data_IF_958536208398
#
_entry.id   IF_958536208398
#
_cell.length_a   1.000
_cell.length_b   1.000
_cell.length_c   1.000
_cell.angle_alpha   90.00
_cell.angle_beta   90.00
_cell.angle_gamma   90.00
#
_symmetry.space_group_name_H-M   'P 1'
#
loop_
_entity.id
_entity.type
_entity.pdbx_description
1 polymer ?
#
# COMPACT_ATOMS: atom_id res chain seq x y z
N UNK A 1 -5.54 -18.08 14.57
CA UNK A 1 -5.64 -16.04 14.19
C UNK A 1 -4.52 -15.71 13.06
N UNK A 2 -3.25 -16.62 13.00
CA UNK A 2 -2.37 -15.91 12.32
C UNK A 2 -2.92 -16.18 10.62
N UNK A 3 -3.85 -17.32 10.48
CA UNK A 3 -4.41 -17.91 9.03
C UNK A 3 -5.75 -16.45 9.10
N UNK A 4 -6.12 -16.30 10.35
CA UNK A 4 -7.38 -15.33 9.92
C UNK A 4 -6.77 -13.29 9.50
N UNK A 5 -5.62 -13.60 9.63
CA UNK A 5 -4.70 -11.80 9.69
C UNK A 5 -4.29 -12.16 8.03
N UNK A 6 -3.63 -13.32 7.77
CA UNK A 6 -3.08 -13.35 6.30
C UNK A 6 -4.05 -13.49 5.38
N UNK A 7 -5.31 -13.89 5.50
CA UNK A 7 -6.66 -14.34 4.81
C UNK A 7 -7.01 -12.68 4.51
N UNK A 8 -7.14 -11.67 6.09
CA UNK A 8 -7.63 -10.49 5.58
C UNK A 8 -6.72 -9.37 5.26
N UNK A 9 -5.31 -9.94 5.54
CA UNK A 9 -4.17 -9.11 4.22
C UNK A 9 -4.26 -9.76 2.73
N UNK A 10 -4.42 -10.81 2.78
CA UNK A 10 -5.01 -10.93 1.22
C UNK A 10 -6.16 -10.12 0.70
N UNK A 11 -7.07 -10.24 1.35
CA UNK A 11 -8.22 -10.03 1.00
C UNK A 11 -8.02 -8.03 0.84
N UNK A 12 -7.72 -7.54 1.57
CA UNK A 12 -7.21 -6.14 1.62
C UNK A 12 -5.98 -5.81 0.13
N UNK A 13 -5.58 -6.44 0.34
CA UNK A 13 -4.16 -6.47 -1.27
C UNK A 13 -5.33 -6.57 -2.63
N UNK A 14 -6.23 -7.69 -2.46
CA UNK A 14 -6.79 -7.66 -3.66
C UNK A 14 -8.34 -6.37 -3.76
N UNK A 15 -8.49 -5.40 -3.21
CA UNK A 15 -8.63 -4.51 -2.88
C UNK A 15 -7.79 -3.58 -3.66
N UNK A 16 -6.78 -3.26 -2.80
CA UNK A 16 -5.80 -2.63 -3.47
C UNK A 16 -5.61 -2.60 -4.45
N UNK A 17 -5.60 -3.79 -5.43
CA UNK A 17 -5.37 -4.34 -6.89
C UNK A 17 -6.90 -3.79 -7.49
N UNK A 18 -7.61 -3.70 -7.04
CA UNK A 18 -8.54 -3.44 -7.48
C UNK A 18 -8.91 -2.04 -8.03
N UNK A 19 -8.17 -1.64 -6.65
CA UNK A 19 -8.03 0.33 -6.84
C UNK A 19 -6.90 0.58 -8.08
N UNK A 20 -5.79 -0.13 -7.78
CA UNK A 20 -4.92 -0.32 -9.26
C UNK A 20 -5.62 -0.44 -10.59
N UNK A 21 -6.10 -1.28 -10.49
CA UNK A 21 -7.30 -1.93 -11.89
C UNK A 21 -7.60 -0.59 -12.07
N UNK A 22 -8.94 0.21 -11.32
CA UNK A 22 -9.44 1.54 -11.42
C UNK A 22 -8.36 2.22 -11.92
N UNK A 23 -7.37 2.37 -11.24
CA UNK A 23 -6.46 3.66 -11.90
C UNK A 23 -5.93 3.62 -13.07
N UNK A 24 -5.69 2.61 -13.45
CA UNK A 24 -5.28 2.00 -14.77
C UNK A 24 -6.20 2.22 -15.88
N UNK A 25 -7.61 2.14 -15.39
CA UNK A 25 -8.72 2.09 -16.45
C UNK A 25 -9.03 3.96 -16.50
N UNK A 26 -8.63 5.06 -15.88
CA UNK A 26 -8.90 6.67 -16.16
C UNK A 26 -8.02 6.60 -16.65
N UNK A 27 -6.73 6.07 -15.83
CA UNK A 27 -5.30 6.76 -16.75
C UNK A 27 -5.58 6.47 -18.73
N UNK A 28 -6.22 4.77 -18.73
CA UNK A 28 -6.33 5.06 -19.99
C UNK A 28 -6.53 5.49 -20.74
N UNK A 29 -8.20 6.06 -19.97
CA UNK A 29 -9.38 6.62 -20.47
C UNK A 29 -8.66 8.19 -21.19
N UNK A 30 -8.05 8.67 -19.92
CA UNK A 30 -7.33 9.63 -20.17
C UNK A 30 -6.37 10.38 -21.69
N UNK A 31 -5.69 9.42 -21.97
CA UNK A 31 -4.70 9.15 -22.57
C UNK A 31 -5.44 8.50 -23.84
N UNK A 32 -6.45 7.76 -24.42
CA UNK A 32 -7.06 7.63 -25.03
C UNK A 32 -7.97 8.80 -25.84
N UNK A 33 -8.66 9.48 -24.69
CA UNK A 33 -9.02 10.78 -24.72
C UNK A 33 -8.18 12.33 -25.23
N UNK A 34 -7.00 11.88 -24.89
CA UNK A 34 -5.59 13.50 -25.52
C UNK A 34 -5.40 13.29 -26.71
N UNK A 35 -5.32 11.43 -27.33
CA UNK A 35 -5.10 10.96 -28.64
C UNK A 35 -5.86 11.42 -29.36
N UNK A 36 -7.76 10.79 -29.12
CA UNK A 36 -8.31 11.17 -29.89
C UNK A 36 -8.55 12.61 -30.11
N UNK A 37 -8.47 13.45 -29.07
CA UNK A 37 -8.11 15.05 -29.40
C UNK A 37 -7.29 15.48 -30.57
N UNK A 38 -5.55 14.73 -29.92
CA UNK A 38 -4.56 15.47 -31.21
C UNK A 38 -5.08 14.80 -32.91
N UNK A 39 -5.89 13.29 -33.02
CA UNK A 39 -6.43 13.58 -34.37
C UNK A 39 -7.53 14.60 -34.61
N UNK A 40 -8.85 15.26 -33.72
CA UNK A 40 -9.70 15.43 -34.10
C UNK A 40 -9.60 17.25 -34.31
N UNK A 41 -8.39 17.58 -33.75
CA UNK A 41 -7.53 18.48 -34.00
C UNK A 41 -7.21 19.12 -35.57
N UNK A 42 -6.71 18.04 -36.10
CA UNK A 42 -6.18 18.04 -37.32
C UNK A 42 -7.51 17.99 -38.13
N UNK A 43 -9.11 17.87 -37.72
CA UNK A 43 -10.23 17.98 -38.17
C UNK A 43 -10.84 19.39 -37.38
N UNK A 44 -10.11 20.58 -36.94
CA UNK A 44 -10.51 21.29 -36.54
C UNK A 44 -11.65 21.38 -34.93
N UNK A 45 -11.61 20.07 -34.48
CA UNK A 45 -12.53 20.00 -33.56
C UNK A 45 -12.08 19.46 -31.65
N UNK A 46 -11.53 20.20 -31.13
CA UNK A 46 -11.13 20.38 -30.03
C UNK A 46 -11.82 19.47 -28.86
N UNK A 47 -10.98 18.74 -28.19
CA UNK A 47 -11.67 17.61 -27.37
C UNK A 47 -10.80 17.58 -25.72
N UNK A 48 -11.33 18.51 -24.98
CA UNK A 48 -10.55 18.74 -23.69
C UNK A 48 -10.54 17.22 -22.61
N UNK A 49 -9.09 16.93 -22.44
CA UNK A 49 -8.77 15.77 -21.38
C UNK A 49 -9.60 15.59 -20.60
N UNK A 50 -9.88 14.57 -19.27
CA UNK A 50 -10.34 14.65 -18.27
C UNK A 50 -10.01 15.28 -17.17
N UNK A 51 -10.52 16.57 -17.19
CA UNK A 51 -10.18 17.65 -16.28
C UNK A 51 -10.03 16.93 -14.79
N UNK A 52 -8.75 16.76 -14.07
CA UNK A 52 -9.05 16.31 -12.39
C UNK A 52 -8.17 14.92 -12.27
N UNK A 53 -7.92 14.39 -13.83
CA UNK A 53 -7.68 12.72 -13.16
C UNK A 53 -6.49 12.66 -12.54
N UNK A 54 -5.75 13.45 -12.90
CA UNK A 54 -4.46 13.53 -11.63
C UNK A 54 -4.81 13.39 -10.08
N UNK A 55 -5.42 14.51 -9.72
CA UNK A 55 -5.70 14.25 -8.32
C UNK A 55 -6.27 13.05 -8.17
N UNK A 56 -7.17 12.34 -8.57
CA UNK A 56 -7.90 11.00 -8.65
C UNK A 56 -6.37 9.75 -8.53
N UNK A 57 -5.76 10.31 -9.70
CA UNK A 57 -4.64 8.92 -9.52
C UNK A 57 -3.82 9.35 -8.46
N UNK A 58 -3.43 10.46 -7.78
CA UNK A 58 -2.35 10.65 -7.00
C UNK A 58 -3.12 10.66 -5.76
N UNK A 59 -3.75 10.20 -5.56
CA UNK A 59 -4.60 10.04 -3.99
C UNK A 59 -4.79 8.63 -4.23
N UNK A 60 -5.82 7.95 -5.06
CA UNK A 60 -5.91 6.62 -5.26
C UNK A 60 -4.79 5.64 -5.05
N UNK A 61 -3.48 6.26 -5.72
CA UNK A 61 -2.23 5.80 -5.74
C UNK A 61 -1.81 5.51 -4.03
N UNK A 62 -1.53 6.83 -3.84
CA UNK A 62 -0.74 7.24 -2.41
C UNK A 62 -1.72 5.85 -1.06
N UNK A 63 -3.27 5.35 -1.48
CA UNK A 63 -3.82 3.90 -0.62
C UNK A 63 -3.62 3.16 -1.37
N UNK A 64 -3.91 2.64 -2.26
CA UNK A 64 -3.23 1.76 -3.06
C UNK A 64 -2.21 1.04 -2.60
N UNK A 65 -1.02 1.84 -2.87
CA UNK A 65 0.18 1.06 -2.41
C UNK A 65 0.42 0.52 -1.54
N UNK A 66 -0.27 1.78 0.07
CA UNK A 66 -0.11 0.93 0.89
C UNK A 66 -0.80 -0.62 1.20
N UNK A 67 -1.41 -0.81 0.82
CA UNK A 67 -2.86 -1.89 0.93
C UNK A 67 -2.26 -3.15 0.58
N UNK A 68 -0.97 -3.55 -0.59
CA UNK A 68 0.13 -4.41 -0.93
C UNK A 68 0.96 -4.66 0.68
N UNK A 69 1.21 -3.53 1.46
CA UNK A 69 2.60 -4.68 1.92
C UNK A 69 1.96 -5.18 3.12
N UNK A 70 0.83 -5.15 3.57
CA UNK A 70 0.81 -6.20 4.86
C UNK A 70 0.69 -7.94 4.30
N UNK A 71 0.34 -7.95 2.83
CA UNK A 71 0.13 -8.98 1.97
C UNK A 71 1.38 -9.77 1.52
N UNK A 72 2.05 -8.62 1.65
CA UNK A 72 4.04 -8.94 1.40
C UNK A 72 4.89 -9.23 2.52
N UNK A 73 4.27 -9.03 3.61
CA UNK A 73 4.63 -9.21 4.64
C UNK A 73 4.27 -10.51 5.24
N UNK A 74 2.84 -11.29 5.10
CA UNK A 74 2.69 -12.55 5.60
C UNK A 74 2.70 -13.42 4.29
N UNK A 75 3.43 -13.08 2.92
CA UNK A 75 4.17 -13.81 2.17
C UNK A 75 5.77 -14.07 2.78
N UNK A 76 6.49 -13.44 3.54
CA UNK A 76 7.60 -13.05 4.19
C UNK A 76 8.98 -13.66 3.00
N UNK A 77 8.51 -12.54 2.55
CA UNK A 77 9.72 -11.92 1.65
C UNK A 77 11.28 -11.47 1.84
N UNK A 78 11.58 -12.12 3.03
CA UNK A 78 13.03 -12.24 3.79
C UNK A 78 14.15 -13.46 2.72
N UNK A 79 13.66 -13.78 1.91
CA UNK A 79 14.36 -14.94 0.90
C UNK A 79 16.28 -14.39 0.96
N UNK A 80 16.54 -13.42 1.11
CA UNK A 80 18.24 -12.97 1.14
C UNK A 80 18.69 -13.58 1.96
N UNK A 81 18.25 -12.92 3.11
CA UNK A 81 18.50 -13.41 4.38
C UNK A 81 18.71 -14.66 5.01
N UNK A 82 17.56 -15.48 4.31
CA UNK A 82 17.53 -16.55 4.68
C UNK A 82 18.80 -17.50 3.97
N UNK A 83 18.95 -17.44 2.66
CA UNK A 83 20.15 -17.92 2.00
C UNK A 83 21.26 -17.78 2.65
N UNK A 84 21.66 -16.71 3.30
CA UNK A 84 22.95 -16.30 3.66
C UNK A 84 22.88 -16.97 4.93
N UNK A 85 21.88 -17.08 6.35
CA UNK A 85 21.69 -17.56 7.53
C UNK A 85 21.62 -19.18 6.98
N UNK A 86 20.97 -19.86 6.35
CA UNK A 86 20.72 -21.31 6.20
C UNK A 86 22.50 -21.78 5.66
N UNK A 87 23.45 -20.77 5.19
CA UNK A 87 24.36 -21.40 4.77
C UNK A 87 25.90 -21.17 5.85
N UNK A 88 25.58 -19.85 7.08
CA UNK A 88 26.32 -20.03 7.46
C UNK A 88 26.00 -19.57 9.11
N UNK A 89 24.82 -19.37 9.64
CA UNK A 89 24.80 -19.51 10.88
C UNK A 89 24.17 -20.45 11.39
N UNK A 90 24.49 -20.71 12.89
CA UNK A 90 23.74 -22.13 13.52
C UNK A 90 22.36 -21.38 14.14
N UNK A 91 21.20 -22.22 13.94
CA UNK A 91 19.95 -22.08 14.27
C UNK A 91 19.44 -21.20 15.08
N UNK A 92 19.97 -21.31 16.38
CA UNK A 92 19.46 -20.09 17.08
C UNK A 92 19.79 -19.02 16.76
N UNK A 93 20.84 -18.41 16.15
CA UNK A 93 20.99 -17.08 16.01
C UNK A 93 20.11 -16.65 14.63
N UNK A 94 19.89 -17.43 13.92
CA UNK A 94 18.60 -17.04 13.02
C UNK A 94 17.56 -16.95 13.43
N UNK A 95 17.29 -17.74 14.31
CA UNK A 95 15.79 -17.44 15.31
C UNK A 95 15.91 -15.96 16.17
N UNK A 96 16.94 -15.65 16.17
CA UNK A 96 16.96 -14.26 16.94
C UNK A 96 16.99 -13.42 16.14
N UNK A 97 17.70 -13.62 14.90
CA UNK A 97 17.85 -12.77 14.04
C UNK A 97 16.27 -12.00 12.97
N UNK A 98 15.44 -13.31 13.19
CA UNK A 98 14.41 -13.36 12.32
C UNK A 98 13.28 -12.86 13.65
N UNK A 99 13.60 -12.75 14.65
CA UNK A 99 12.37 -12.71 16.02
C UNK A 99 12.79 -10.88 15.96
N UNK A 100 14.08 -10.67 15.80
CA UNK A 100 14.38 -9.02 16.03
C UNK A 100 13.86 -8.81 14.63
N UNK A 101 13.53 -8.76 13.59
CA UNK A 101 13.41 -8.33 12.57
C UNK A 101 11.64 -8.40 11.90
N UNK A 102 11.02 -9.15 12.80
CA UNK A 102 10.03 -8.68 12.88
C UNK A 102 9.53 -8.17 14.13
N UNK A 103 9.88 -7.76 14.92
CA UNK A 103 9.77 -6.91 16.06
C UNK A 103 9.87 -5.55 15.61
N UNK A 104 11.13 -5.35 14.57
CA UNK A 104 11.33 -4.01 14.08
C UNK A 104 10.63 -3.82 12.75
N UNK A 105 10.05 -4.44 12.03
CA UNK A 105 8.71 -4.10 10.81
C UNK A 105 7.49 -3.72 11.77
N UNK A 106 7.36 -4.53 12.93
CA UNK A 106 6.29 -4.26 13.71
C UNK A 106 6.11 -2.62 14.45
N UNK A 107 7.45 -2.76 14.69
CA UNK A 107 8.04 -0.69 15.50
C UNK A 107 7.91 0.09 13.96
N UNK A 108 8.06 -0.42 13.31
CA UNK A 108 8.13 0.73 12.19
C UNK A 108 6.65 0.70 11.58
N UNK A 109 6.39 -0.04 10.94
CA UNK A 109 4.78 0.26 11.03
C UNK A 109 3.96 0.75 11.85
N UNK A 110 3.81 0.10 13.27
CA UNK A 110 2.97 1.39 14.30
C UNK A 110 3.56 2.36 13.98
N UNK A 111 4.93 2.68 14.08
CA UNK A 111 5.50 4.55 14.33
C UNK A 111 5.37 4.71 13.26
N UNK A 112 4.86 4.69 11.62
CA UNK A 112 4.53 5.07 10.64
C UNK A 112 2.90 5.43 10.19
N UNK A 113 2.14 4.41 11.17
CA UNK A 113 0.59 4.58 11.10
C UNK A 113 0.34 5.82 12.38
N UNK A 114 0.91 6.20 13.71
CA UNK A 114 0.65 6.89 14.18
C UNK A 114 1.38 7.91 13.64
N UNK A 115 2.37 8.40 12.94
CA UNK A 115 2.05 9.54 12.56
C UNK A 115 1.55 9.98 11.15
N UNK A 116 0.95 8.81 10.01
CA UNK A 116 0.18 9.14 9.50
C UNK A 116 -1.07 9.13 9.92
N UNK A 117 -1.55 9.26 11.04
CA UNK A 117 -2.77 9.50 11.61
C UNK A 117 -2.55 11.08 11.80
N UNK A 118 -1.21 11.33 12.73
CA UNK A 118 -0.94 13.21 12.56
C UNK A 118 -1.18 13.72 11.46
N UNK A 119 -1.10 13.19 10.77
CA UNK A 119 -0.74 13.83 9.38
C UNK A 119 -2.22 13.84 8.92
N UNK A 120 -3.16 13.34 9.06
CA UNK A 120 -4.18 13.01 8.48
C UNK A 120 -5.03 14.24 9.78
N UNK A 121 -5.25 13.96 10.85
CA UNK A 121 -5.63 15.62 11.83
C UNK A 121 -5.15 16.60 11.30
N UNK A 122 -4.10 17.23 10.98
CA UNK A 122 -3.70 18.12 10.29
C UNK A 122 -4.08 18.70 9.28
N UNK A 123 -4.09 17.57 8.18
CA UNK A 123 -4.72 17.85 6.90
C UNK A 123 -6.08 18.12 6.88
N UNK A 124 -6.65 17.39 7.73
CA UNK A 124 -8.52 18.23 8.21
C UNK A 124 -8.68 18.93 8.48
N UNK A 125 -7.59 19.59 9.67
CA UNK A 125 -7.88 21.01 10.10
C UNK A 125 -7.71 21.84 9.22
N UNK A 126 -6.79 21.89 8.34
CA UNK A 126 -6.66 22.28 7.17
C UNK A 126 -7.35 22.43 6.38
N UNK A 127 -8.70 21.75 6.31
CA UNK A 127 -9.28 21.75 5.24
C UNK A 127 -9.04 21.78 3.65
N UNK A 128 -7.74 20.69 4.11
CA UNK A 128 -6.80 20.62 2.23
C UNK A 128 -7.90 19.97 1.23
N UNK A 129 -7.73 20.75 0.25
CA UNK A 129 -8.88 20.07 -1.22
C UNK A 129 -7.64 19.99 -1.93
N UNK A 130 -8.03 18.92 -2.91
CA UNK A 130 -7.03 18.64 -4.49
C UNK A 130 -7.59 19.91 -4.95
N UNK A 131 -6.52 19.94 -6.30
CA UNK A 131 -6.05 21.31 -7.07
C UNK A 131 -7.23 21.26 -7.89
N UNK A 132 -7.88 20.33 -8.63
CA UNK A 132 -8.90 20.21 -9.90
C UNK A 132 -10.16 20.04 -9.43
N UNK A 133 -10.25 19.00 -8.43
CA UNK A 133 -11.88 18.64 -7.96
C UNK A 133 -12.17 18.95 -6.86
N UNK A 134 -11.46 19.87 -6.23
CA UNK A 134 -11.84 20.32 -4.96
C UNK A 134 -12.17 19.01 -3.99
N UNK A 135 -11.59 18.03 -4.16
CA UNK A 135 -12.04 16.87 -3.37
C UNK A 135 -11.00 16.79 -1.86
N UNK A 136 -11.82 16.52 -0.62
CA UNK A 136 -11.34 16.48 0.51
C UNK A 136 -9.93 15.49 0.28
N UNK A 137 -9.00 15.95 0.65
CA UNK A 137 -7.59 14.54 0.82
C UNK A 137 -7.45 13.75 2.00
N UNK A 138 -8.29 14.20 3.14
CA UNK A 138 -8.11 13.13 4.80
C UNK A 138 -8.92 11.64 4.35
N UNK A 139 -9.41 11.54 3.33
CA UNK A 139 -10.39 10.46 3.85
C UNK A 139 -8.99 9.22 2.61
N UNK A 140 -8.28 9.58 1.77
CA UNK A 140 -7.17 8.99 1.43
C UNK A 140 -6.17 8.33 2.48
N UNK A 141 -6.35 8.85 3.99
CA UNK A 141 -5.27 8.70 4.51
C UNK A 141 -5.89 7.30 5.35
N UNK A 142 -7.16 6.81 5.23
CA UNK A 142 -7.76 6.13 6.33
C UNK A 142 -7.16 4.64 5.56
N UNK A 143 -7.18 4.32 4.13
CA UNK A 143 -6.82 2.90 4.18
C UNK A 143 -5.45 2.56 3.96
N UNK A 144 -4.58 3.87 4.25
CA UNK A 144 -3.47 3.78 4.32
C UNK A 144 -2.87 2.96 5.56
N UNK A 145 -3.62 4.18 6.53
CA UNK A 145 -3.45 4.01 8.38
C UNK A 145 -4.07 2.63 8.23
N UNK A 146 -4.77 2.19 8.16
CA UNK A 146 -5.38 0.86 8.01
C UNK A 146 -4.83 -0.09 7.95
N UNK A 147 -3.82 -0.09 6.27
CA UNK A 147 -3.18 -1.06 5.80
C UNK A 147 -1.57 -1.02 6.87
N UNK A 148 -0.78 -0.04 7.32
CA UNK A 148 -0.30 0.32 8.24
C UNK A 148 -0.38 -0.35 9.26
N UNK A 149 -1.25 -0.42 9.86
CA UNK A 149 -1.87 -1.34 11.34
C UNK A 149 -2.11 -2.87 10.88
N UNK A 150 -3.16 -3.20 9.59
CA UNK A 150 -2.77 -4.45 9.64
C UNK A 150 -0.98 -5.10 9.41
N UNK A 151 -0.18 -4.46 8.80
CA UNK A 151 1.42 -4.59 8.50
C UNK A 151 1.53 -4.99 9.80
N UNK A 152 1.77 -4.16 10.67
CA UNK A 152 1.69 -3.97 12.16
C UNK A 152 1.16 -5.48 12.92
N UNK A 153 0.02 -5.87 12.89
CA UNK A 153 -0.70 -7.08 13.35
C UNK A 153 -0.09 -7.81 13.04
N UNK A 154 0.18 -8.45 11.20
CA UNK A 154 0.99 -9.82 10.86
C UNK A 154 2.27 -9.74 11.36
N UNK A 155 2.96 -8.69 11.41
CA UNK A 155 4.15 -9.20 12.00
C UNK A 155 4.54 -9.39 13.41
N UNK A 156 3.62 -8.96 14.13
CA UNK A 156 3.76 -9.21 15.23
C UNK A 156 2.97 -10.79 15.37
N UNK A 157 1.80 -11.20 14.47
CA UNK A 157 1.13 -12.39 14.98
C UNK A 157 2.49 -13.30 14.14
N UNK A 158 3.25 -13.12 13.43
CA UNK A 158 4.51 -13.89 12.63
C UNK A 158 6.02 -14.18 13.81
N UNK A 159 5.63 -12.81 14.71
CA UNK A 159 7.00 -13.43 16.20
C UNK A 159 6.46 -15.05 16.38
N UNK A 160 5.38 -15.64 16.52
CA UNK A 160 5.47 -16.84 16.68
C UNK A 160 6.51 -17.98 16.26
N UNK A 161 7.65 -18.57 16.82
CA UNK A 161 8.23 -19.72 16.01
C UNK A 161 7.44 -20.69 15.64
N UNK A 162 7.78 -21.11 14.11
CA UNK A 162 7.24 -22.20 13.91
C UNK A 162 7.77 -23.40 14.85
N UNK A 163 6.82 -24.34 14.91
CA UNK A 163 6.94 -25.65 15.85
C UNK A 163 7.17 -26.48 14.24
N UNK A 164 8.85 -26.13 14.46
CA UNK A 164 9.04 -27.20 12.89
C UNK A 164 8.99 -28.93 13.59
N UNK A 165 7.64 -29.34 13.03
CA UNK A 165 7.69 -30.57 12.66
C UNK A 165 8.98 -31.33 12.68
N UNK A 166 9.58 -32.12 13.92
CA UNK A 166 10.72 -32.65 13.80
C UNK A 166 10.88 -34.04 12.60
#
# INVERSE_FOLDING_TARGET
>A
MQQALHRAAAAWAILGGALLFAIVGVTMTNVAAFTLDRVTELFGHDVQGLPGYEDFVRLAVSSAALMLFPYCQARRGHVAVDILAETVMPRGVQRVLDTLWHLLIALLAGFLAWKMTLGMLETYGDHALSRVLGWPVWPFYLPGIASLMLWAAVALADLRPAKLEV
#
